data_IF_093015898468
#
_entry.id   IF_093015898468
#
_cell.length_a   1.000
_cell.length_b   1.000
_cell.length_c   1.000
_cell.angle_alpha   90.00
_cell.angle_beta   90.00
_cell.angle_gamma   90.00
#
_symmetry.space_group_name_H-M   'P 1'
#
loop_
_entity.id
_entity.type
_entity.pdbx_description
1 polymer ?
#
# COMPACT_ATOMS: atom_id res chain seq x y z
N UNK A 1 -12.79 5.80 51.25
CA UNK A 1 -11.71 4.58 51.60
C UNK A 1 -12.11 3.69 51.00
N UNK A 2 -12.45 3.39 49.86
CA UNK A 2 -12.10 2.21 48.47
C UNK A 2 -12.92 0.97 48.79
N UNK A 3 -13.08 0.02 47.73
CA UNK A 3 -12.55 -0.20 46.56
C UNK A 3 -13.33 -0.06 45.07
N UNK A 4 -12.90 -0.17 44.32
CA UNK A 4 -12.75 -1.35 43.09
C UNK A 4 -13.86 -1.34 42.09
N UNK A 5 -13.07 -0.41 40.54
CA UNK A 5 -13.15 -1.22 39.38
C UNK A 5 -14.58 -0.84 39.00
N UNK A 6 -14.85 0.61 38.68
CA UNK A 6 -15.26 0.68 37.14
C UNK A 6 -14.54 -0.25 36.22
N UNK A 7 -15.09 -1.32 35.69
CA UNK A 7 -14.69 -1.95 34.50
C UNK A 7 -15.05 -1.46 33.40
N UNK A 8 -14.61 -0.55 33.11
CA UNK A 8 -14.58 -0.22 31.46
C UNK A 8 -13.88 -1.19 30.80
N UNK A 9 -14.83 -2.29 30.50
CA UNK A 9 -14.71 -2.75 29.44
C UNK A 9 -15.11 -2.01 27.97
N UNK A 10 -14.24 -1.08 27.89
CA UNK A 10 -14.89 -0.33 26.44
C UNK A 10 -14.01 -1.42 25.77
N UNK A 11 -15.27 -2.34 24.93
CA UNK A 11 -15.21 -3.08 23.92
C UNK A 11 -14.18 -2.49 22.65
N UNK A 12 -12.89 -2.40 22.70
CA UNK A 12 -12.06 -2.03 21.45
C UNK A 12 -12.88 -3.06 20.61
N UNK A 13 -14.02 -2.19 19.76
CA UNK A 13 -14.34 -2.49 18.42
C UNK A 13 -12.77 -2.03 17.34
N UNK A 14 -12.04 -3.37 17.96
CA UNK A 14 -11.13 -3.61 16.45
C UNK A 14 -11.66 -3.32 15.41
N UNK A 15 -11.98 -2.18 14.61
CA UNK A 15 -11.92 -2.06 13.54
C UNK A 15 -10.55 -2.65 12.89
N UNK A 16 -10.52 -4.30 12.53
CA UNK A 16 -9.14 -4.66 11.71
C UNK A 16 -8.99 -3.70 10.79
N UNK A 17 -8.58 -2.57 10.51
CA UNK A 17 -8.09 -1.80 9.26
C UNK A 17 -7.61 -3.29 8.66
N UNK A 18 -8.20 -3.49 7.04
CA UNK A 18 -7.70 -4.33 6.74
C UNK A 18 -6.70 -4.03 6.07
N UNK A 19 -5.40 -4.51 6.73
CA UNK A 19 -3.91 -4.05 5.89
C UNK A 19 -4.04 -4.64 4.45
N UNK A 20 -3.43 -3.84 3.65
CA UNK A 20 -3.94 -4.01 2.50
C UNK A 20 -1.91 -3.93 1.47
N UNK A 21 -2.02 -5.39 0.87
CA UNK A 21 -0.86 -5.09 -0.11
C UNK A 21 -1.10 -4.18 -1.56
N UNK A 22 -0.73 -2.83 -1.67
CA UNK A 22 -0.49 -2.18 -2.39
C UNK A 22 0.95 -2.10 -3.16
N UNK A 23 1.06 -2.81 -4.94
CA UNK A 23 1.65 -3.09 -5.74
C UNK A 23 1.93 -1.69 -6.68
N UNK A 24 3.29 -1.03 -6.60
CA UNK A 24 3.31 -0.08 -7.52
C UNK A 24 4.42 -0.35 -8.92
N UNK A 25 3.85 -0.41 -9.99
CA UNK A 25 4.87 -0.68 -11.32
C UNK A 25 5.10 0.44 -11.95
N UNK A 26 6.02 0.03 -13.28
CA UNK A 26 6.42 0.90 -14.00
C UNK A 26 5.64 1.14 -15.24
N UNK A 27 5.22 1.65 -16.00
CA UNK A 27 4.19 1.72 -17.45
C UNK A 27 5.44 2.69 -18.54
N UNK A 28 4.69 2.71 -19.85
CA UNK A 28 4.77 4.06 -21.20
C UNK A 28 5.93 4.38 -20.76
N UNK A 29 7.11 3.42 -20.69
CA UNK A 29 8.57 3.75 -20.79
C UNK A 29 9.38 3.81 -19.43
N UNK A 30 8.88 4.07 -17.80
CA UNK A 30 9.13 4.08 -16.72
C UNK A 30 9.92 2.52 -16.73
N UNK A 31 10.94 2.96 -15.76
CA UNK A 31 11.36 1.64 -14.86
C UNK A 31 11.25 1.96 -13.52
N UNK A 32 11.63 0.52 -12.87
CA UNK A 32 11.35 0.02 -11.62
C UNK A 32 11.50 0.96 -10.32
N UNK A 33 12.89 1.38 -10.58
CA UNK A 33 13.48 2.84 -9.73
C UNK A 33 12.55 4.22 -9.80
N UNK A 34 11.59 4.09 -10.91
CA UNK A 34 10.63 5.37 -10.85
C UNK A 34 9.63 5.12 -10.43
N UNK A 35 9.32 3.82 -9.79
CA UNK A 35 8.49 3.48 -8.79
C UNK A 35 9.09 3.63 -7.81
N UNK A 36 10.12 3.02 -7.18
CA UNK A 36 10.28 3.48 -6.14
C UNK A 36 10.64 4.93 -5.45
N UNK A 37 10.89 5.81 -6.79
CA UNK A 37 11.04 6.89 -6.54
C UNK A 37 9.76 7.72 -6.11
N UNK A 38 8.58 7.24 -7.16
CA UNK A 38 7.16 7.93 -6.69
C UNK A 38 6.79 7.28 -5.87
N UNK A 39 6.72 6.39 -4.59
CA UNK A 39 6.03 6.08 -3.79
C UNK A 39 6.52 7.26 -2.70
N UNK A 40 7.52 7.76 -2.75
CA UNK A 40 8.05 8.82 -2.15
C UNK A 40 7.97 9.93 -2.05
N UNK A 41 7.99 10.61 -3.50
CA UNK A 41 7.66 12.12 -4.20
C UNK A 41 6.64 12.38 -4.82
N UNK A 42 5.89 10.80 -5.01
CA UNK A 42 4.32 11.19 -6.06
C UNK A 42 3.27 10.47 -4.59
N UNK A 43 3.34 10.82 -3.71
CA UNK A 43 2.43 10.48 -2.73
C UNK A 43 0.90 10.89 -2.96
N UNK A 44 0.56 11.98 -3.29
CA UNK A 44 -0.17 12.39 -3.06
C UNK A 44 -1.46 11.95 -4.58
N UNK A 45 -0.81 12.04 -5.64
CA UNK A 45 -1.37 11.79 -6.94
C UNK A 45 -1.71 9.79 -7.23
N UNK A 46 -0.91 8.87 -6.18
CA UNK A 46 -0.70 7.56 -5.77
C UNK A 46 -1.56 7.34 -4.90
N UNK A 47 -2.33 8.42 -4.21
CA UNK A 47 -2.76 7.96 -2.60
C UNK A 47 -2.59 7.42 -1.61
N UNK A 48 -0.82 7.58 -1.26
CA UNK A 48 -0.30 7.08 -0.49
C UNK A 48 -0.16 8.07 0.93
N UNK A 49 -1.05 8.93 0.89
CA UNK A 49 -1.03 10.01 2.10
C UNK A 49 -2.01 10.14 2.98
N UNK A 50 -2.91 9.55 2.62
CA UNK A 50 -4.01 9.96 3.77
C UNK A 50 -4.23 8.59 4.84
N UNK A 51 -3.69 7.19 4.21
CA UNK A 51 -3.44 6.32 5.10
C UNK A 51 -2.08 5.71 5.36
N UNK A 52 -1.43 6.06 6.16
CA UNK A 52 0.15 5.42 6.24
C UNK A 52 0.37 4.32 5.88
N UNK A 53 1.62 4.18 5.53
CA UNK A 53 2.14 3.05 4.49
C UNK A 53 3.80 2.80 5.64
N UNK A 54 3.86 1.71 5.25
CA UNK A 54 5.43 1.15 5.45
C UNK A 54 5.85 -0.07 5.02
N UNK A 55 7.02 -0.64 5.03
CA UNK A 55 7.79 -1.89 4.39
C UNK A 55 7.55 -1.25 2.71
N UNK A 56 7.69 -0.24 2.11
CA UNK A 56 7.81 -0.15 0.81
C UNK A 56 9.18 -0.53 0.31
N UNK A 57 9.15 -1.43 -0.96
CA UNK A 57 10.82 -1.50 -1.78
C UNK A 57 10.40 -2.40 -3.06
N UNK A 58 11.54 -3.02 -3.79
CA UNK A 58 11.23 -3.40 -4.59
C UNK A 58 11.20 -5.02 -4.50
N UNK A 59 10.43 -5.64 -5.09
CA UNK A 59 10.44 -7.32 -4.81
C UNK A 59 10.05 -7.82 -6.54
N UNK A 60 9.62 -9.18 -6.38
CA UNK A 60 8.92 -9.78 -7.27
C UNK A 60 7.42 -10.47 -7.23
N UNK A 61 6.35 -10.34 -7.97
CA UNK A 61 5.61 -10.65 -7.72
C UNK A 61 4.50 -11.11 -9.16
N UNK A 62 4.15 -12.12 -9.13
CA UNK A 62 3.37 -12.69 -10.57
C UNK A 62 4.53 -13.04 -11.55
N UNK A 63 6.22 -12.69 -11.10
CA UNK A 63 6.89 -13.13 -12.18
C UNK A 63 7.83 -11.56 -12.69
N UNK A 64 7.29 -10.72 -11.93
CA UNK A 64 7.60 -9.03 -12.76
C UNK A 64 8.49 -8.87 -11.19
N UNK A 65 9.41 -7.82 -11.40
CA UNK A 65 9.66 -6.68 -10.57
C UNK A 65 8.32 -5.65 -10.16
N UNK A 66 8.21 -5.52 -9.13
CA UNK A 66 7.28 -4.57 -8.80
C UNK A 66 8.38 -3.66 -7.27
N UNK A 67 7.40 -2.81 -6.89
CA UNK A 67 7.39 -1.93 -5.79
C UNK A 67 6.28 -2.58 -4.79
N UNK A 68 6.37 -2.82 -3.61
CA UNK A 68 5.38 -3.31 -2.54
C UNK A 68 5.64 -2.74 -1.68
N UNK A 69 4.38 -2.46 -0.90
CA UNK A 69 4.66 -1.66 0.22
C UNK A 69 2.79 -1.77 1.17
N UNK A 70 3.06 -1.67 2.13
CA UNK A 70 1.80 -2.28 3.54
C UNK A 70 1.11 -1.03 3.52
N UNK A 71 -0.14 -0.59 3.36
CA UNK A 71 -1.06 0.10 3.87
C UNK A 71 -2.14 0.00 4.87
N UNK A 72 -2.24 0.43 6.03
CA UNK A 72 -3.64 0.18 6.85
C UNK A 72 -4.49 0.33 6.66
N UNK A 73 -5.50 0.88 5.28
CA UNK A 73 -6.00 0.72 4.50
C UNK A 73 -6.51 0.20 3.52
N UNK A 74 -7.63 0.17 3.00
CA UNK A 74 -7.94 -0.66 1.32
C UNK A 74 -7.79 0.12 0.60
N UNK A 75 -7.04 -0.60 -0.59
CA UNK A 75 -6.25 0.35 -1.84
C UNK A 75 -7.28 -0.07 -3.25
N UNK A 76 -8.79 0.10 -2.78
CA UNK A 76 -9.71 -0.21 -3.84
C UNK A 76 -9.50 -0.25 -5.38
N UNK A 77 -8.56 1.09 -5.68
CA UNK A 77 -8.34 1.84 -6.67
C UNK A 77 -7.14 1.38 -7.37
N UNK A 78 -7.32 1.68 -8.91
CA UNK A 78 -5.68 2.19 -9.31
C UNK A 78 -5.50 3.17 -9.62
N UNK A 79 -4.61 3.94 -9.25
CA UNK A 79 -3.71 5.40 -9.10
C UNK A 79 -2.81 5.90 -9.86
N UNK A 80 -2.57 6.53 -10.52
CA UNK A 80 -1.01 6.57 -11.45
C UNK A 80 -0.71 8.01 -11.52
N UNK A 81 0.81 8.05 -11.65
CA UNK A 81 0.99 9.46 -11.96
C UNK A 81 1.97 9.40 -13.44
N UNK A 82 1.90 10.55 -13.60
CA UNK A 82 3.07 10.96 -14.72
C UNK A 82 3.89 11.05 -14.52
N UNK A 83 5.06 10.96 -14.85
CA UNK A 83 6.36 10.99 -15.27
C UNK A 83 6.65 11.85 -16.27
N UNK A 84 8.30 12.16 -16.42
CA UNK A 84 9.05 12.31 -17.47
C UNK A 84 8.99 11.70 -18.86
N UNK A 85 9.55 10.26 -18.31
CA UNK A 85 9.72 9.28 -19.30
C UNK A 85 8.75 7.86 -19.49
N UNK A 86 7.33 8.40 -18.24
CA UNK A 86 6.61 7.42 -18.80
C UNK A 86 5.45 7.35 -17.69
N UNK A 87 4.30 6.13 -16.95
CA UNK A 87 3.97 6.55 -16.17
C UNK A 87 3.79 5.47 -14.81
N UNK A 88 4.05 5.10 -13.45
CA UNK A 88 4.03 4.52 -12.49
C UNK A 88 1.94 4.40 -11.70
N UNK A 89 1.72 3.30 -11.87
CA UNK A 89 0.69 2.87 -11.95
C UNK A 89 1.00 2.34 -10.34
N UNK A 90 -0.32 2.12 -8.87
CA UNK A 90 -0.42 1.51 -7.69
C UNK A 90 -1.46 1.13 -7.75
N UNK A 91 -2.06 -0.48 -7.42
CA UNK A 91 -2.98 -0.92 -7.56
C UNK A 91 -2.87 -2.13 -6.36
N UNK A 92 -3.92 -2.54 -6.08
CA UNK A 92 -4.04 -4.35 -5.18
C UNK A 92 -3.50 -5.50 -6.10
N UNK A 93 -2.68 -5.96 -5.54
CA UNK A 93 -2.34 -7.15 -6.52
C UNK A 93 -3.32 -8.44 -7.35
N UNK A 94 -4.81 -8.29 -6.46
CA UNK A 94 -5.64 -9.55 -6.78
C UNK A 94 -6.23 -8.58 -7.97
N UNK A 95 -6.25 -7.35 -8.13
CA UNK A 95 -6.61 -6.94 -9.68
C UNK A 95 -5.80 -7.38 -10.57
N UNK A 96 -4.65 -8.00 -10.31
CA UNK A 96 -3.93 -8.35 -11.50
C UNK A 96 -4.01 -9.73 -11.28
N UNK A 97 -4.46 -10.80 -10.38
CA UNK A 97 -3.97 -11.95 -9.47
C UNK A 97 -3.19 -12.33 -9.56
N UNK A 98 -2.63 -11.28 -8.89
CA UNK A 98 -0.56 -11.68 -8.15
C UNK A 98 -1.02 -12.59 -6.80
N UNK A 99 -1.51 -13.28 -6.90
CA UNK A 99 -1.75 -13.07 -5.14
C UNK A 99 -0.85 -14.05 -4.24
N UNK A 100 0.16 -13.81 -5.18
CA UNK A 100 1.96 -14.04 -4.35
C UNK A 100 2.47 -12.97 -3.59
N UNK A 101 1.72 -11.57 -4.05
CA UNK A 101 2.16 -10.49 -3.59
C UNK A 101 1.72 -10.07 -2.06
N UNK A 102 1.96 -10.84 -1.13
CA UNK A 102 1.56 -10.18 0.12
C UNK A 102 2.48 -9.90 1.33
N UNK A 103 2.71 -8.39 0.85
CA UNK A 103 4.37 -7.83 1.90
C UNK A 103 3.50 -7.75 3.32
N UNK A 104 2.33 -7.47 3.60
CA UNK A 104 1.42 -7.56 5.10
C UNK A 104 1.47 -8.71 5.83
N UNK A 105 2.06 -9.70 5.95
CA UNK A 105 1.94 -10.65 7.06
C UNK A 105 2.97 -10.32 7.98
#
# INVERSE_FOLDING_TARGET
MQPIITLILAFQAATVSALTTVVCIPASGAKIGDAEWAITNRKNDLHLNDDGFWNGGITTCGGQQVVALCRSKDYSQIWSTILKNGVVMCFKPELKHWYDCNQCK
#
